data_IF_556657553513
#
_entry.id   IF_556657553513
#
_cell.length_a   1.000
_cell.length_b   1.000
_cell.length_c   1.000
_cell.angle_alpha   90.00
_cell.angle_beta   90.00
_cell.angle_gamma   90.00
#
_symmetry.space_group_name_H-M   'P 1'
#
loop_
_entity.id
_entity.type
_entity.pdbx_description
1 polymer ?
#
# COMPACT_ATOMS: atom_id res chain seq x y z
N UNK A 1 9.68 -60.10 -51.05
CA UNK A 1 10.04 -58.43 -51.38
C UNK A 1 8.96 -58.21 -49.95
N UNK A 2 9.86 -58.20 -49.10
CA UNK A 2 9.63 -57.69 -47.38
C UNK A 2 9.63 -56.03 -47.10
N UNK A 3 8.43 -55.44 -47.09
CA UNK A 3 9.20 -53.59 -46.57
C UNK A 3 9.19 -53.49 -45.39
N UNK A 4 10.33 -53.48 -44.72
CA UNK A 4 10.47 -53.03 -43.52
C UNK A 4 10.08 -51.23 -43.30
N UNK A 5 8.96 -51.28 -42.81
CA UNK A 5 8.40 -49.53 -42.21
C UNK A 5 9.63 -49.14 -40.87
N UNK A 6 10.45 -47.99 -40.97
CA UNK A 6 11.13 -47.78 -39.85
C UNK A 6 10.35 -46.95 -39.03
N UNK A 7 9.72 -46.33 -38.04
CA UNK A 7 9.46 -45.36 -37.42
C UNK A 7 10.09 -45.63 -36.18
N UNK A 8 10.26 -43.95 -36.90
CA UNK A 8 11.16 -42.74 -36.48
C UNK A 8 10.79 -42.38 -35.11
N UNK A 9 10.82 -42.43 -33.87
CA UNK A 9 9.94 -41.83 -32.92
C UNK A 9 10.75 -40.54 -32.68
N UNK A 10 10.20 -38.91 -32.91
CA UNK A 10 10.73 -37.74 -32.13
C UNK A 10 10.33 -37.71 -31.08
N UNK A 11 11.26 -37.99 -30.31
CA UNK A 11 11.57 -37.43 -28.60
C UNK A 11 11.24 -35.72 -28.78
N UNK A 12 10.33 -35.38 -28.30
CA UNK A 12 10.32 -33.87 -28.23
C UNK A 12 10.28 -33.97 -26.50
N UNK A 13 11.68 -33.48 -26.15
CA UNK A 13 12.22 -32.86 -25.33
C UNK A 13 11.22 -32.08 -24.76
N UNK A 14 10.28 -31.46 -23.70
CA UNK A 14 9.77 -30.52 -23.05
C UNK A 14 11.07 -30.02 -21.91
N UNK A 15 11.37 -28.79 -21.92
CA UNK A 15 12.62 -28.17 -21.35
C UNK A 15 11.62 -27.84 -20.00
N UNK A 16 11.34 -28.57 -19.42
CA UNK A 16 10.33 -28.21 -17.97
C UNK A 16 11.26 -26.71 -17.62
N UNK A 17 11.10 -25.45 -17.87
CA UNK A 17 12.30 -24.31 -16.69
C UNK A 17 11.58 -24.60 -15.56
N UNK A 18 12.64 -25.21 -15.07
CA UNK A 18 12.18 -25.09 -13.42
C UNK A 18 12.39 -23.41 -12.78
N UNK A 19 11.52 -22.95 -12.75
CA UNK A 19 11.54 -21.58 -12.10
C UNK A 19 11.97 -22.01 -10.76
N UNK A 20 12.78 -21.65 -10.60
CA UNK A 20 13.36 -21.66 -8.92
C UNK A 20 12.83 -21.16 -7.74
N UNK A 21 11.98 -22.07 -7.07
CA UNK A 21 11.44 -21.57 -5.98
C UNK A 21 11.91 -20.80 -4.95
N UNK A 22 10.72 -19.57 -4.74
CA UNK A 22 11.61 -18.62 -4.13
C UNK A 22 11.45 -19.16 -2.39
N UNK A 23 13.26 -18.78 -1.90
CA UNK A 23 13.53 -18.99 -0.56
C UNK A 23 14.24 -17.71 0.28
N UNK A 24 14.55 -17.13 1.82
CA UNK A 24 15.00 -16.28 1.99
C UNK A 24 16.10 -16.48 1.48
N UNK A 25 17.02 -15.15 1.06
CA UNK A 25 18.67 -14.83 0.79
C UNK A 25 19.64 -15.22 1.84
N UNK A 26 20.50 -15.75 1.85
CA UNK A 26 21.47 -15.67 2.87
C UNK A 26 20.77 -16.23 4.48
N UNK A 27 22.00 -16.28 5.76
CA UNK A 27 21.27 -16.65 6.94
C UNK A 27 21.44 -15.38 8.05
N UNK A 28 20.98 -14.53 7.77
CA UNK A 28 20.66 -13.45 7.90
C UNK A 28 19.67 -13.60 9.20
N UNK A 29 19.51 -13.18 10.86
CA UNK A 29 18.40 -13.02 11.41
C UNK A 29 17.27 -12.73 10.68
N UNK A 30 16.04 -13.60 11.09
CA UNK A 30 14.37 -13.50 11.11
C UNK A 30 14.23 -13.75 12.24
N UNK A 31 13.10 -13.39 12.42
CA UNK A 31 11.59 -13.49 13.25
C UNK A 31 11.40 -14.97 12.86
N UNK A 32 10.39 -15.55 13.72
CA UNK A 32 9.48 -16.77 14.21
C UNK A 32 8.83 -16.52 12.62
N UNK A 33 8.04 -15.43 12.37
CA UNK A 33 7.00 -15.21 11.01
C UNK A 33 7.40 -15.19 9.56
N UNK A 34 8.72 -15.31 10.00
CA UNK A 34 9.34 -15.41 8.67
C UNK A 34 9.42 -16.84 7.77
N UNK A 35 8.97 -17.61 8.19
CA UNK A 35 8.68 -19.35 8.64
C UNK A 35 7.28 -19.25 7.75
N UNK A 36 5.80 -18.37 8.17
CA UNK A 36 4.87 -18.04 7.67
C UNK A 36 4.64 -17.35 6.36
N UNK A 37 5.77 -16.87 5.82
CA UNK A 37 5.93 -16.04 4.94
C UNK A 37 5.72 -17.09 2.91
N UNK A 38 4.36 -16.60 2.57
CA UNK A 38 3.81 -17.37 1.19
C UNK A 38 4.30 -16.72 0.26
N UNK A 39 5.02 -16.43 -0.68
CA UNK A 39 4.90 -15.33 -1.77
C UNK A 39 4.16 -15.46 -3.09
N UNK A 40 2.94 -16.24 -3.15
CA UNK A 40 1.89 -16.53 -3.37
C UNK A 40 1.12 -15.90 -2.75
N UNK A 41 0.47 -15.17 -1.60
CA UNK A 41 -0.38 -14.63 -1.10
C UNK A 41 0.98 -13.99 0.74
N UNK A 42 1.19 -12.76 0.28
CA UNK A 42 2.39 -11.92 0.39
C UNK A 42 1.50 -10.48 1.31
N UNK A 43 1.29 -10.50 3.03
CA UNK A 43 0.18 -9.15 3.36
C UNK A 43 -0.56 -9.22 3.00
N UNK A 44 -1.61 -10.64 2.91
CA UNK A 44 -2.85 -10.18 2.24
C UNK A 44 -4.15 -9.47 2.64
N UNK A 45 -4.19 -8.74 4.12
CA UNK A 45 -5.03 -7.78 4.55
C UNK A 45 -4.70 -6.65 4.09
N UNK A 46 -6.30 -5.91 3.83
CA UNK A 46 -5.83 -4.22 3.63
C UNK A 46 -5.09 -3.44 3.89
N UNK A 47 -4.64 -2.68 3.33
CA UNK A 47 -3.18 -2.22 3.93
C UNK A 47 -3.61 -0.44 4.32
N UNK A 48 -4.84 -0.38 4.54
CA UNK A 48 -5.48 1.18 4.92
C UNK A 48 -6.50 1.11 5.60
N UNK A 49 -6.51 0.76 6.98
CA UNK A 49 -7.47 0.58 7.37
C UNK A 49 -7.78 1.32 8.01
N UNK A 50 -7.77 2.74 7.99
CA UNK A 50 -8.38 4.00 8.30
C UNK A 50 -9.06 4.15 7.58
N UNK A 51 -9.02 4.03 6.11
CA UNK A 51 -10.72 4.05 5.26
C UNK A 51 -10.45 2.49 3.65
N UNK A 52 -10.72 1.57 4.35
CA UNK A 52 -11.04 0.66 3.16
C UNK A 52 -12.41 0.92 2.88
N UNK A 53 -11.78 -0.18 1.33
CA UNK A 53 -13.06 -0.40 0.12
C UNK A 53 -13.11 -1.72 -0.03
N UNK A 54 -14.08 -1.98 -0.03
CA UNK A 54 -14.68 -4.07 -0.51
C UNK A 54 -13.83 -4.27 -1.59
N UNK A 55 -13.50 -3.63 -3.19
CA UNK A 55 -12.87 -3.74 -4.09
C UNK A 55 -11.31 -3.44 -4.11
N UNK A 56 -10.42 -4.44 -4.04
CA UNK A 56 -9.28 -4.07 -4.03
C UNK A 56 -8.55 -5.45 -4.75
N UNK A 57 -6.67 -4.79 -4.84
CA UNK A 57 -6.22 -6.04 -5.59
C UNK A 57 -4.74 -5.79 -4.66
N UNK A 58 -4.40 -6.65 -4.51
CA UNK A 58 -2.79 -6.70 -3.71
C UNK A 58 -1.82 -6.92 -4.77
N UNK A 59 -0.74 -6.76 -4.84
CA UNK A 59 0.14 -6.60 -6.07
C UNK A 59 1.60 -7.12 -5.46
N UNK A 60 1.61 -7.36 -4.06
CA UNK A 60 2.55 -7.63 -3.44
C UNK A 60 3.05 -9.39 -3.99
N UNK A 61 4.45 -9.56 -3.83
CA UNK A 61 4.61 -10.99 -4.24
C UNK A 61 5.67 -10.68 -5.11
N UNK A 62 6.69 -11.87 -5.80
CA UNK A 62 7.64 -11.97 -6.65
C UNK A 62 7.14 -11.05 -7.95
N UNK A 63 8.28 -10.21 -7.90
CA UNK A 63 8.46 -9.15 -9.38
C UNK A 63 9.63 -9.43 -9.67
N UNK A 64 10.19 -9.05 -11.19
CA UNK A 64 11.02 -9.32 -11.57
C UNK A 64 11.50 -7.59 -11.24
N UNK A 65 13.11 -8.11 -10.92
CA UNK A 65 14.05 -6.67 -10.22
C UNK A 65 15.74 -6.90 -11.06
N UNK A 66 15.71 -5.69 -11.38
CA UNK A 66 17.59 -5.52 -11.87
C UNK A 66 18.26 -4.31 -11.04
N UNK A 67 19.22 -4.48 -10.96
CA UNK A 67 19.90 -3.25 -10.45
C UNK A 67 20.75 -1.99 -11.48
N UNK A 68 20.66 -1.49 -11.91
CA UNK A 68 21.18 -0.56 -13.12
C UNK A 68 22.01 0.63 -12.67
N UNK A 69 23.00 1.14 -13.43
CA UNK A 69 23.83 2.35 -12.70
C UNK A 69 22.68 3.50 -12.83
N UNK A 70 23.00 4.06 -12.10
CA UNK A 70 22.33 5.63 -11.98
C UNK A 70 21.95 6.27 -13.24
N UNK A 71 20.87 6.58 -14.16
CA UNK A 71 20.61 7.54 -15.08
C UNK A 71 20.63 6.52 -16.77
N UNK A 72 20.84 4.73 -16.48
CA UNK A 72 20.39 3.95 -17.23
C UNK A 72 19.43 3.98 -18.09
N UNK A 73 18.83 3.56 -19.29
CA UNK A 73 17.91 3.54 -19.51
C UNK A 73 17.34 1.69 -18.77
N UNK A 74 15.54 1.44 -18.82
CA UNK A 74 15.78 0.48 -18.24
C UNK A 74 15.61 -0.88 -18.92
N UNK A 75 16.32 -1.61 -17.91
CA UNK A 75 16.77 -2.95 -18.59
C UNK A 75 15.73 -3.70 -19.16
N UNK A 76 16.61 -4.13 -20.66
CA UNK A 76 15.89 -5.16 -21.59
C UNK A 76 15.91 -6.62 -20.73
N UNK A 77 16.97 -7.07 -20.01
CA UNK A 77 16.76 -8.36 -19.14
C UNK A 77 16.56 -7.97 -17.73
N UNK A 78 16.04 -9.02 -16.97
CA UNK A 78 15.78 -8.92 -15.40
C UNK A 78 16.99 -9.76 -14.44
N UNK A 79 17.70 -9.08 -13.41
CA UNK A 79 18.42 -10.53 -12.69
C UNK A 79 18.02 -11.43 -11.95
N UNK A 80 16.62 -11.47 -12.31
CA UNK A 80 15.80 -12.66 -11.44
C UNK A 80 14.26 -12.20 -10.64
N UNK A 81 13.90 -12.36 -9.81
CA UNK A 81 12.82 -12.08 -8.52
C UNK A 81 13.10 -11.34 -7.34
N UNK A 82 12.39 -10.49 -7.03
CA UNK A 82 12.24 -10.17 -5.69
C UNK A 82 10.87 -10.36 -5.30
N UNK A 83 10.85 -10.95 -3.85
CA UNK A 83 9.85 -10.57 -3.06
C UNK A 83 9.22 -9.32 -2.60
N UNK A 84 8.76 -8.28 -3.06
CA UNK A 84 7.96 -7.25 -2.67
C UNK A 84 6.45 -7.72 -1.35
N UNK A 85 6.61 -7.07 -0.40
CA UNK A 85 7.18 -5.95 -0.12
C UNK A 85 8.93 -5.90 0.48
N UNK A 86 9.35 -6.79 0.40
CA UNK A 86 10.28 -6.56 1.27
C UNK A 86 11.80 -5.95 0.46
N UNK A 87 12.66 -4.95 1.30
CA UNK A 87 13.50 -4.09 0.68
C UNK A 87 14.86 -5.22 0.35
N UNK A 88 15.72 -4.37 -0.44
CA UNK A 88 16.18 -5.68 -1.57
C UNK A 88 17.39 -6.19 -0.45
N UNK A 89 17.98 -5.56 0.53
CA UNK A 89 19.08 -5.62 1.47
C UNK A 89 18.11 -6.82 2.86
N UNK A 90 16.81 -7.36 2.31
CA UNK A 90 16.41 -8.03 3.21
C UNK A 90 16.74 -9.35 3.18
N UNK A 91 16.78 -10.53 3.96
CA UNK A 91 17.05 -11.98 3.55
C UNK A 91 15.31 -12.22 2.69
N UNK A 92 14.14 -11.83 3.64
CA UNK A 92 12.92 -12.43 2.75
C UNK A 92 12.64 -11.53 1.53
N UNK A 93 13.36 -10.56 1.07
CA UNK A 93 13.20 -10.39 -0.50
C UNK A 93 13.66 -11.67 -1.49
N UNK A 94 14.33 -12.87 -0.81
CA UNK A 94 15.07 -13.61 -1.81
C UNK A 94 16.33 -12.94 -2.17
N UNK A 95 16.89 -11.42 -1.90
CA UNK A 95 18.26 -11.57 -3.09
C UNK A 95 19.23 -10.85 -2.04
N UNK A 96 18.98 -10.56 -0.85
CA UNK A 96 19.57 -10.10 -0.06
C UNK A 96 21.09 -9.29 -0.32
N UNK A 97 21.17 -8.17 -1.42
CA UNK A 97 21.77 -7.45 -1.90
C UNK A 97 21.93 -6.34 -1.44
N UNK A 98 22.90 -5.49 -1.43
CA UNK A 98 22.98 -3.89 -1.06
C UNK A 98 22.80 -2.86 -2.51
N UNK A 99 22.33 -2.15 -2.41
CA UNK A 99 23.11 -0.81 -3.59
C UNK A 99 23.39 0.47 -2.97
N UNK A 100 24.40 1.13 -3.83
CA UNK A 100 24.96 2.17 -3.40
C UNK A 100 24.33 3.52 -4.25
N UNK A 101 24.83 4.38 -4.41
CA UNK A 101 24.36 6.03 -4.54
C UNK A 101 24.70 6.05 -5.89
N UNK A 102 25.34 5.21 -6.37
CA UNK A 102 25.68 5.21 -8.08
C UNK A 102 24.39 4.13 -9.25
N UNK A 103 23.51 3.44 -8.21
CA UNK A 103 23.00 2.49 -8.66
C UNK A 103 21.52 3.02 -8.40
N UNK A 104 20.45 1.96 -9.45
CA UNK A 104 19.08 2.54 -9.25
C UNK A 104 18.69 0.75 -9.72
N UNK A 105 17.51 0.51 -8.16
CA UNK A 105 16.85 -0.73 -8.08
C UNK A 105 15.72 -0.90 -9.47
N UNK A 106 15.30 -1.79 -10.16
CA UNK A 106 14.27 -1.92 -10.91
C UNK A 106 13.40 -2.83 -10.78
N UNK A 107 12.29 -2.72 -10.42
CA UNK A 107 11.19 -3.47 -10.41
C UNK A 107 10.12 -3.77 -11.83
N UNK A 108 9.61 -5.26 -12.34
CA UNK A 108 8.68 -5.26 -13.34
C UNK A 108 7.72 -6.16 -12.63
N UNK A 109 6.05 -5.73 -12.68
CA UNK A 109 5.24 -7.32 -12.42
C UNK A 109 4.14 -6.38 -13.75
N UNK A 110 3.79 -7.84 -14.11
CA UNK A 110 2.15 -7.64 -14.75
C UNK A 110 1.14 -7.51 -14.14
N UNK A 111 0.12 -6.86 -14.41
CA UNK A 111 -1.20 -7.45 -13.62
C UNK A 111 -2.36 -7.04 -14.63
N UNK A 112 -3.45 -7.51 -13.96
CA UNK A 112 -4.54 -7.66 -14.79
C UNK A 112 -5.71 -6.96 -13.84
N UNK A 113 -6.71 -5.93 -14.67
CA UNK A 113 -7.46 -5.04 -14.07
C UNK A 113 -8.83 -5.95 -14.24
N UNK A 114 -9.45 -6.66 -12.60
CA UNK A 114 -10.90 -7.03 -12.80
C UNK A 114 -11.87 -6.85 -13.37
N UNK A 115 -12.62 -7.56 -14.18
CA UNK A 115 -13.66 -7.07 -15.29
C UNK A 115 -14.77 -5.74 -14.77
N UNK A 116 -14.96 -6.48 -13.23
CA UNK A 116 -15.65 -5.35 -12.78
C UNK A 116 -15.70 -3.78 -12.24
N UNK A 117 -14.26 -3.67 -12.54
CA UNK A 117 -13.74 -2.56 -12.70
C UNK A 117 -13.79 -1.31 -14.15
N UNK A 118 -14.55 -1.88 -14.95
CA UNK A 118 -14.82 -1.40 -16.04
C UNK A 118 -15.45 -0.03 -15.47
N UNK A 119 -15.03 1.22 -16.66
CA UNK A 119 -15.34 2.44 -16.34
C UNK A 119 -15.32 3.19 -14.93
N UNK A 120 -14.36 2.67 -14.13
CA UNK A 120 -14.19 3.53 -13.00
C UNK A 120 -12.40 3.86 -13.00
N UNK A 121 -12.33 5.18 -12.22
CA UNK A 121 -10.46 5.01 -11.78
C UNK A 121 -10.02 3.79 -11.54
N UNK A 122 -8.88 3.95 -11.63
CA UNK A 122 -8.12 3.04 -11.24
C UNK A 122 -6.71 3.88 -10.71
N UNK A 123 -6.92 3.39 -8.97
CA UNK A 123 -5.80 4.07 -8.24
C UNK A 123 -4.63 3.53 -7.54
N UNK A 124 -3.10 3.29 -8.16
CA UNK A 124 -2.39 2.49 -7.65
C UNK A 124 -1.06 3.02 -6.20
N UNK A 125 -1.04 2.14 -5.52
CA UNK A 125 -0.75 2.84 -4.38
C UNK A 125 0.22 2.34 -3.47
N UNK A 126 1.20 2.65 -3.45
CA UNK A 126 2.36 2.18 -2.62
C UNK A 126 2.00 3.09 -1.08
N UNK A 127 2.24 2.00 0.25
CA UNK A 127 2.29 2.27 1.14
C UNK A 127 3.91 2.97 1.78
N UNK A 128 4.67 2.78 1.14
CA UNK A 128 5.97 3.10 1.49
C UNK A 128 7.53 2.44 0.23
N UNK A 129 7.92 3.73 -0.48
CA UNK A 129 9.59 2.95 -1.32
C UNK A 129 10.47 3.83 -0.53
N UNK A 130 11.48 3.49 -0.65
CA UNK A 130 12.57 4.32 0.14
C UNK A 130 14.08 4.47 -1.87
N UNK A 131 13.94 5.37 -1.73
CA UNK A 131 13.68 6.70 -1.35
C UNK A 131 12.86 7.73 -2.41
N UNK A 132 13.74 7.44 -3.72
CA UNK A 132 12.91 8.57 -5.27
C UNK A 132 13.34 7.27 -5.77
N UNK A 133 11.45 7.63 -6.62
CA UNK A 133 10.57 6.51 -7.26
C UNK A 133 9.80 6.75 -8.21
N UNK A 134 10.39 6.50 -9.72
CA UNK A 134 9.18 6.49 -10.79
C UNK A 134 8.84 5.77 -11.04
N UNK A 135 7.42 5.48 -11.85
CA UNK A 135 6.76 4.71 -11.97
C UNK A 135 6.27 4.95 -13.10
N UNK A 136 6.06 4.08 -14.17
CA UNK A 136 5.45 3.60 -15.71
C UNK A 136 4.14 2.46 -15.64
N UNK A 137 2.86 2.48 -16.34
CA UNK A 137 1.99 1.52 -16.63
C UNK A 137 2.59 1.84 -18.37
N UNK A 138 2.38 0.61 -18.82
CA UNK A 138 2.90 0.38 -20.43
C UNK A 138 3.76 1.35 -20.91
N UNK A 139 4.32 1.15 -20.55
CA UNK A 139 5.66 2.50 -21.23
C UNK A 139 5.13 4.35 -20.70
N UNK A 140 4.13 4.26 -20.28
CA UNK A 140 3.61 5.38 -19.89
C UNK A 140 4.01 5.77 -18.39
N UNK A 141 4.77 6.63 -17.98
CA UNK A 141 5.24 8.09 -16.76
C UNK A 141 4.23 8.07 -16.14
N UNK A 142 3.38 7.49 -14.75
CA UNK A 142 2.27 7.85 -14.78
C UNK A 142 2.71 8.60 -13.45
N UNK A 143 3.99 8.79 -12.92
CA UNK A 143 4.16 9.68 -11.66
C UNK A 143 5.43 9.66 -10.99
N UNK A 144 6.05 10.51 -10.50
CA UNK A 144 7.83 10.04 -9.38
C UNK A 144 7.09 11.04 -7.90
N UNK A 145 7.44 10.45 -6.79
CA UNK A 145 7.40 10.39 -5.62
C UNK A 145 8.74 10.45 -4.59
N UNK A 146 9.01 11.40 -3.80
CA UNK A 146 10.26 11.28 -3.04
C UNK A 146 9.87 11.51 -1.40
N UNK A 147 10.72 10.65 -1.16
CA UNK A 147 10.55 10.39 0.84
C UNK A 147 10.24 8.75 0.95
N UNK A 148 11.08 8.33 1.49
CA UNK A 148 11.05 6.88 2.06
C UNK A 148 9.93 6.18 2.95
N UNK A 149 9.30 7.02 3.91
CA UNK A 149 8.31 6.93 4.73
C UNK A 149 6.70 7.04 4.43
N UNK A 150 6.45 7.64 3.80
CA UNK A 150 5.05 8.14 3.52
C UNK A 150 4.54 7.21 2.38
N UNK A 151 3.14 7.29 2.44
CA UNK A 151 2.64 6.12 1.28
C UNK A 151 1.99 7.80 -0.08
N UNK A 152 2.45 6.63 -1.19
CA UNK A 152 1.73 8.10 -2.56
C UNK A 152 0.53 7.24 -3.28
N UNK A 153 -0.19 7.82 -4.39
CA UNK A 153 -1.04 6.79 -5.23
C UNK A 153 -0.74 7.61 -6.64
N UNK A 154 -0.77 6.91 -7.34
CA UNK A 154 -1.11 7.74 -8.94
C UNK A 154 -2.69 6.58 -9.29
N UNK A 155 -3.00 8.09 -10.66
CA UNK A 155 -4.35 7.44 -11.07
C UNK A 155 -3.78 7.00 -12.19
N UNK A 156 -4.22 5.73 -12.36
CA UNK A 156 -3.39 4.69 -13.78
C UNK A 156 -4.18 4.25 -14.83
N UNK A 157 -5.53 5.34 -14.63
CA UNK A 157 -7.01 4.78 -15.41
C UNK A 157 -6.14 5.02 -17.21
N UNK A 158 -5.84 5.95 -17.39
CA UNK A 158 -5.42 6.81 -18.47
C UNK A 158 -4.33 5.80 -19.23
N UNK A 159 -3.22 5.19 -18.29
CA UNK A 159 -2.11 4.21 -18.96
C UNK A 159 -2.26 2.47 -18.79
N UNK A 160 -3.70 2.60 -18.62
CA UNK A 160 -4.54 0.97 -18.85
C UNK A 160 -4.11 0.71 -20.07
N UNK A 161 -4.00 -0.68 -20.53
CA UNK A 161 -4.18 -1.30 -22.39
C UNK A 161 -5.67 -1.48 -22.04
N UNK A 162 -6.46 -1.52 -21.59
CA UNK A 162 -8.15 -1.89 -22.15
C UNK A 162 -8.26 -3.19 -22.50
N UNK A 163 -6.85 -3.79 -22.79
CA UNK A 163 -7.01 -5.58 -22.98
C UNK A 163 -5.89 -6.15 -22.28
N UNK A 164 -6.55 -7.13 -21.47
CA UNK A 164 -5.07 -8.11 -20.90
C UNK A 164 -4.50 -7.56 -20.14
N UNK A 165 -3.05 -8.44 -19.95
CA UNK A 165 -2.56 -7.73 -18.92
C UNK A 165 -1.36 -6.15 -18.90
N UNK A 166 -1.21 -5.59 -17.91
CA UNK A 166 -0.55 -4.41 -18.01
C UNK A 166 0.87 -4.88 -17.38
N UNK A 167 1.42 -4.01 -17.95
CA UNK A 167 3.03 -3.86 -17.37
C UNK A 167 3.19 -2.88 -15.96
N UNK A 168 3.45 -3.07 -15.56
CA UNK A 168 4.02 -2.01 -13.78
C UNK A 168 5.70 -1.70 -13.77
N UNK A 169 6.09 -1.10 -14.28
CA UNK A 169 7.77 -0.30 -14.01
C UNK A 169 7.78 -0.09 -12.72
N UNK A 170 8.58 -0.39 -12.01
CA UNK A 170 8.93 0.71 -11.15
C UNK A 170 10.52 0.73 -10.54
N UNK A 171 11.18 2.32 -10.82
CA UNK A 171 12.69 2.78 -10.59
C UNK A 171 12.92 3.52 -9.68
N UNK A 172 13.77 2.78 -8.60
CA UNK A 172 13.99 3.38 -7.44
C UNK A 172 15.56 3.87 -7.06
N UNK A 173 16.19 4.79 -6.59
CA UNK A 173 17.43 5.52 -6.35
C UNK A 173 17.08 6.40 -4.71
N UNK A 174 17.90 5.39 -4.33
CA UNK A 174 18.15 5.61 -2.91
C UNK A 174 19.78 5.41 -2.07
N UNK A 175 20.43 6.74 -2.01
CA UNK A 175 21.67 6.96 -1.82
C UNK A 175 22.12 6.43 0.39
N UNK A 176 21.15 5.66 0.40
CA UNK A 176 21.24 5.27 1.97
C UNK A 176 21.89 6.85 2.96
N UNK A 177 23.11 6.91 3.04
CA UNK A 177 23.92 8.04 3.73
C UNK A 177 24.48 8.71 2.85
N UNK A 178 24.25 8.98 1.54
CA UNK A 178 25.29 9.55 0.72
C UNK A 178 24.41 10.83 0.26
N UNK A 179 23.28 11.15 0.83
CA UNK A 179 22.29 12.14 0.23
C UNK A 179 22.17 12.96 1.49
N UNK A 180 21.18 14.09 1.52
CA UNK A 180 20.64 15.17 2.49
C UNK A 180 19.42 14.71 2.94
N UNK A 181 18.69 13.45 2.64
CA UNK A 181 17.53 13.00 2.80
C UNK A 181 17.52 12.06 4.24
N UNK A 182 16.19 12.45 4.88
CA UNK A 182 16.04 11.26 6.32
C UNK A 182 16.38 10.13 6.03
N UNK A 183 17.06 9.23 6.79
CA UNK A 183 17.49 7.79 6.42
C UNK A 183 17.44 7.00 7.96
N UNK A 184 17.01 8.04 9.15
CA UNK A 184 16.88 7.35 10.29
C UNK A 184 18.50 7.23 10.75
N UNK A 185 18.71 5.51 11.35
CA UNK A 185 19.92 5.01 11.72
C UNK A 185 20.53 4.41 10.34
N UNK A 186 20.04 4.19 9.48
CA UNK A 186 20.67 3.47 7.86
C UNK A 186 21.61 4.30 7.91
N UNK A 187 22.35 3.56 6.99
CA UNK A 187 24.10 3.49 6.94
C UNK A 187 24.60 2.54 5.84
N UNK A 188 25.38 2.85 4.88
CA UNK A 188 25.96 1.50 4.07
C UNK A 188 26.73 0.31 4.74
N UNK A 189 27.39 1.02 5.98
CA UNK A 189 28.28 0.08 6.84
C UNK A 189 27.68 0.46 8.46
N UNK A 190 26.75 -1.01 8.23
CA UNK A 190 26.19 -0.81 9.98
C UNK A 190 27.26 -1.38 10.76
N UNK A 191 27.26 -0.57 11.95
CA UNK A 191 27.84 -1.38 13.11
C UNK A 191 27.35 0.04 14.60
N UNK A 192 27.23 -0.76 15.52
CA UNK A 192 27.22 -0.38 16.89
C UNK A 192 25.24 0.24 16.64
N UNK A 193 25.23 1.24 16.72
CA UNK A 193 23.51 1.85 17.00
C UNK A 193 22.87 1.98 15.44
N UNK A 194 23.94 1.51 14.61
CA UNK A 194 23.64 1.97 12.98
C UNK A 194 22.96 0.42 12.39
N UNK A 195 22.09 0.74 11.19
CA UNK A 195 21.22 -0.13 11.06
C UNK A 195 21.17 -0.40 9.35
N UNK A 196 21.08 -1.46 8.59
CA UNK A 196 21.38 -2.23 7.37
C UNK A 196 20.29 -1.07 6.73
N UNK A 197 20.97 -0.25 5.48
CA UNK A 197 20.19 0.56 4.48
C UNK A 197 18.63 -0.44 4.24
N UNK A 198 17.55 0.21 3.70
CA UNK A 198 16.31 -0.54 3.58
C UNK A 198 15.63 0.26 2.38
N UNK A 199 16.41 -0.29 1.08
CA UNK A 199 16.18 0.28 -0.53
C UNK A 199 14.90 -0.17 -0.97
N UNK A 200 14.29 0.83 -1.99
CA UNK A 200 13.47 0.36 -2.28
C UNK A 200 12.14 0.10 -2.04
N UNK A 201 10.99 -0.93 -2.49
CA UNK A 201 9.61 -0.81 -2.20
C UNK A 201 9.69 -2.17 -0.58
N UNK A 202 9.57 -1.31 0.49
CA UNK A 202 9.41 -1.95 1.94
C UNK A 202 7.87 -2.21 2.23
N UNK A 203 7.05 -1.26 1.81
CA UNK A 203 5.37 -1.66 2.29
C UNK A 203 4.79 -2.39 1.29
N UNK A 204 3.56 -2.51 1.29
CA UNK A 204 2.51 -2.90 0.31
C UNK A 204 2.01 -2.14 -0.56
N UNK A 205 2.41 -2.75 -2.03
CA UNK A 205 1.50 -2.47 -3.13
C UNK A 205 0.38 -2.88 -3.03
N UNK A 206 -0.66 -2.40 -3.68
CA UNK A 206 -2.36 -2.44 -3.94
C UNK A 206 -2.94 -1.13 -5.56
N UNK A 207 -4.06 -2.17 -5.38
CA UNK A 207 -4.92 -1.25 -6.16
C UNK A 207 -6.25 -0.63 -5.85
N UNK A 208 -7.04 -0.56 -6.46
CA UNK A 208 -8.20 0.36 -5.90
C UNK A 208 -8.88 0.85 -7.04
N UNK A 209 -10.38 0.04 -7.11
CA UNK A 209 -11.40 1.20 -8.39
C UNK A 209 -11.64 2.28 -7.26
N UNK A 210 -12.01 3.30 -8.11
CA UNK A 210 -12.65 4.38 -7.69
C UNK A 210 -13.57 5.22 -8.69
N UNK A 211 -14.66 5.94 -7.81
CA UNK A 211 -15.66 6.52 -8.96
C UNK A 211 -14.88 7.95 -9.07
N UNK A 212 -15.35 8.46 -10.36
CA UNK A 212 -14.61 9.71 -10.97
C UNK A 212 -14.78 10.68 -9.55
N UNK A 213 -15.66 10.27 -9.09
CA UNK A 213 -15.89 11.37 -7.54
C UNK A 213 -16.20 10.58 -6.62
N UNK A 214 -15.02 10.90 -5.31
CA UNK A 214 -14.26 9.82 -3.99
C UNK A 214 -14.11 10.25 -3.16
N UNK A 215 -14.04 9.62 -2.29
CA UNK A 215 -13.28 10.22 -0.70
C UNK A 215 -11.96 9.95 -1.14
N UNK A 216 -10.81 11.03 -0.77
CA UNK A 216 -9.50 10.64 -0.97
C UNK A 216 -8.94 10.28 0.44
N UNK A 217 -9.35 10.76 1.47
CA UNK A 217 -8.94 10.57 2.85
C UNK A 217 -9.78 10.78 3.55
N UNK A 218 -9.73 10.32 5.04
CA UNK A 218 -10.46 10.73 6.29
C UNK A 218 -9.92 11.11 7.70
N UNK A 219 -9.99 12.81 7.94
CA UNK A 219 -9.72 12.54 9.43
C UNK A 219 -10.72 12.48 10.46
N UNK A 220 -10.30 11.55 11.17
CA UNK A 220 -11.35 11.35 12.16
C UNK A 220 -10.67 12.17 13.63
N UNK A 221 -11.40 12.75 14.44
CA UNK A 221 -11.45 13.69 16.08
C UNK A 221 -12.58 13.18 16.96
N UNK A 222 -11.66 12.17 18.09
CA UNK A 222 -12.51 12.70 19.00
C UNK A 222 -12.41 13.58 19.89
N UNK A 223 -13.39 13.96 20.53
CA UNK A 223 -13.65 14.77 21.86
C UNK A 223 -14.63 14.49 22.28
N UNK A 224 -14.24 13.67 23.70
CA UNK A 224 -14.78 13.01 24.45
C UNK A 224 -15.59 13.88 25.50
N UNK A 225 -15.12 15.02 26.07
CA UNK A 225 -15.61 15.89 26.72
C UNK A 225 -16.76 16.51 26.24
N UNK A 226 -17.24 16.62 24.78
CA UNK A 226 -18.41 16.75 24.03
C UNK A 226 -19.11 15.61 23.96
N UNK A 227 -18.49 14.31 23.70
CA UNK A 227 -19.18 13.39 23.42
C UNK A 227 -19.19 13.29 22.17
N UNK A 228 -18.33 14.05 21.29
CA UNK A 228 -18.37 14.27 20.05
C UNK A 228 -17.56 13.76 19.36
N UNK A 229 -17.85 13.21 18.04
CA UNK A 229 -16.73 12.67 17.10
C UNK A 229 -16.82 13.65 15.62
N UNK A 230 -15.67 14.19 15.07
CA UNK A 230 -15.84 14.64 13.90
C UNK A 230 -14.76 14.31 12.84
N UNK A 231 -16.03 14.01 11.74
CA UNK A 231 -14.95 13.56 10.45
C UNK A 231 -14.70 14.15 9.48
N UNK A 232 -14.32 14.26 9.32
CA UNK A 232 -13.42 15.17 7.76
C UNK A 232 -13.19 14.35 6.48
N UNK A 233 -14.46 13.94 5.36
CA UNK A 233 -13.62 13.38 4.35
C UNK A 233 -13.62 14.51 3.31
N UNK A 234 -11.71 14.10 3.00
CA UNK A 234 -11.48 15.23 1.76
C UNK A 234 -11.57 13.83 0.40
N UNK A 235 -12.25 15.31 -0.05
CA UNK A 235 -12.97 14.72 -1.63
C UNK A 235 -11.65 14.73 -2.70
N UNK A 236 -11.60 14.17 -4.06
CA UNK A 236 -11.23 14.34 -5.31
C UNK A 236 -11.64 15.52 -5.66
N UNK A 237 -13.12 15.92 -5.49
CA UNK A 237 -13.51 16.49 -6.01
C UNK A 237 -14.46 16.95 -5.15
N UNK A 238 -15.44 18.50 -4.63
CA UNK A 238 -16.52 18.68 -4.24
C UNK A 238 -17.45 19.67 -5.10
N UNK A 239 -18.72 19.54 -4.68
CA UNK A 239 -19.85 20.62 -5.35
C UNK A 239 -21.12 20.64 -4.61
N UNK A 240 -21.51 22.08 -4.40
CA UNK A 240 -22.48 22.25 -3.46
C UNK A 240 -23.52 21.12 -2.71
N UNK A 241 -23.91 19.99 -3.89
CA UNK A 241 -24.94 19.45 -3.74
C UNK A 241 -24.34 18.04 -3.62
N UNK A 242 -23.28 18.07 -2.89
CA UNK A 242 -22.51 16.97 -2.41
C UNK A 242 -22.77 16.95 -0.90
N UNK A 243 -23.30 15.69 -0.42
CA UNK A 243 -23.09 16.02 0.90
C UNK A 243 -22.72 14.00 1.76
N UNK A 244 -21.81 14.17 2.53
CA UNK A 244 -20.95 13.09 3.65
C UNK A 244 -22.86 13.10 4.65
N UNK A 245 -22.61 11.43 5.15
CA UNK A 245 -23.18 10.72 5.68
C UNK A 245 -22.02 9.23 6.39
N UNK A 246 -22.14 9.81 8.66
CA UNK A 246 -21.38 9.01 8.75
C UNK A 246 -22.13 8.39 9.95
N UNK A 247 -21.91 6.87 9.31
CA UNK A 247 -22.76 5.93 10.60
C UNK A 247 -21.98 5.50 11.36
N UNK A 248 -21.95 5.32 12.56
CA UNK A 248 -21.25 5.23 13.86
C UNK A 248 -22.06 3.80 14.59
N UNK A 249 -20.99 2.64 14.43
CA UNK A 249 -21.82 1.51 15.50
C UNK A 249 -20.98 0.58 15.99
N UNK A 250 -21.55 0.05 17.43
CA UNK A 250 -20.82 -0.57 18.25
C UNK A 250 -21.37 -2.11 18.23
N UNK A 251 -20.53 -3.03 17.64
CA UNK A 251 -20.32 -4.12 16.76
C UNK A 251 -21.84 -3.93 15.38
N UNK A 252 -22.69 -4.94 15.53
CA UNK A 252 -23.62 -4.89 14.58
C UNK A 252 -24.49 -3.10 14.68
N UNK A 253 -24.92 -2.84 16.34
CA UNK A 253 -25.74 -1.73 16.33
C UNK A 253 -25.48 -0.43 15.94
N UNK A 254 -26.40 0.43 15.17
CA UNK A 254 -26.12 1.96 14.85
C UNK A 254 -26.29 2.46 16.23
N UNK A 255 -25.04 3.14 16.82
CA UNK A 255 -25.43 4.41 17.50
C UNK A 255 -25.36 5.60 17.44
N UNK A 256 -24.78 6.30 16.72
CA UNK A 256 -25.00 7.52 16.06
C UNK A 256 -24.74 7.52 14.80
N UNK A 257 -24.98 8.87 14.26
CA UNK A 257 -25.20 9.08 12.66
C UNK A 257 -25.27 10.63 12.43
N UNK A 258 -24.33 11.47 11.64
CA UNK A 258 -24.17 12.73 11.40
C UNK A 258 -23.76 12.83 9.60
N UNK A 259 -24.46 14.32 9.26
CA UNK A 259 -24.65 14.42 7.86
C UNK A 259 -24.17 15.96 7.49
N UNK A 260 -22.94 16.23 6.94
CA UNK A 260 -22.25 17.62 5.96
C UNK A 260 -23.02 17.65 4.80
N UNK A 261 -22.81 18.92 4.54
CA UNK A 261 -23.10 19.45 3.25
C UNK A 261 -21.82 20.14 2.76
N UNK A 262 -21.36 20.04 1.54
CA UNK A 262 -19.93 20.92 0.73
C UNK A 262 -18.58 20.50 1.59
N UNK A 263 -18.73 19.54 1.70
CA UNK A 263 -17.49 18.59 2.37
C UNK A 263 -17.11 19.19 3.77
N UNK A 264 -17.60 19.85 4.11
CA UNK A 264 -18.23 20.40 5.83
C UNK A 264 -17.26 19.14 6.75
N UNK A 265 -17.15 19.65 7.93
CA UNK A 265 -16.92 18.40 8.82
C UNK A 265 -17.79 17.72 9.36
N UNK A 266 -18.00 16.16 9.16
CA UNK A 266 -19.52 15.69 9.72
C UNK A 266 -19.34 15.26 11.34
N UNK A 267 -19.86 16.70 12.30
CA UNK A 267 -19.80 16.38 13.49
C UNK A 267 -21.22 14.86 13.68
N UNK A 268 -20.97 14.33 14.62
CA UNK A 268 -21.56 13.15 14.86
C UNK A 268 -21.57 13.03 16.67
N UNK A 269 -22.74 13.37 16.95
CA UNK A 269 -23.02 13.18 18.70
C UNK A 269 -22.98 11.78 19.32
N UNK A 270 -22.13 11.69 20.12
CA UNK A 270 -22.12 10.75 20.42
C UNK A 270 -22.72 10.20 22.20
N UNK A 271 -23.50 8.53 22.24
CA UNK A 271 -24.04 8.91 23.36
C UNK A 271 -23.27 9.11 24.44
N UNK A 272 -24.13 9.61 25.49
CA UNK A 272 -23.55 9.87 26.91
C UNK A 272 -22.35 8.94 27.70
N UNK A 273 -22.72 7.90 27.62
CA UNK A 273 -22.55 6.23 28.06
C UNK A 273 -21.27 6.08 26.96
N UNK A 274 -20.82 6.59 25.89
CA UNK A 274 -19.73 6.22 24.99
C UNK A 274 -18.85 5.08 25.18
N UNK A 275 -18.64 3.77 24.95
CA UNK A 275 -17.37 3.41 25.14
C UNK A 275 -15.79 4.08 24.58
N UNK A 276 -14.93 4.35 25.75
CA UNK A 276 -13.81 4.85 25.91
C UNK A 276 -12.57 3.86 25.65
N UNK A 277 -11.86 4.32 24.68
CA UNK A 277 -10.57 3.24 24.36
C UNK A 277 -9.47 3.48 25.29
N UNK A 278 -8.86 2.22 25.98
CA UNK A 278 -7.99 2.72 26.61
C UNK A 278 -6.71 1.49 26.40
N UNK A 279 -5.59 1.20 26.90
CA UNK A 279 -4.82 -0.47 26.75
C UNK A 279 -5.71 -1.29 26.77
N UNK A 280 -6.11 -1.04 28.69
CA UNK A 280 -7.14 -2.44 29.00
C UNK A 280 -8.30 -2.29 28.43
N UNK A 281 -8.93 -1.46 27.53
CA UNK A 281 -10.42 -2.31 27.18
C UNK A 281 -10.20 -0.91 26.10
N UNK A 282 -9.45 -1.41 24.57
CA UNK A 282 -9.30 -1.21 23.26
C UNK A 282 -10.20 -0.94 22.26
N UNK A 283 -11.32 -0.41 22.65
CA UNK A 283 -12.92 -0.44 22.07
C UNK A 283 -12.45 0.74 21.06
N UNK A 284 -12.95 0.19 19.75
CA UNK A 284 -12.86 0.36 18.22
C UNK A 284 -14.46 0.76 17.86
N UNK A 285 -15.07 1.43 17.66
CA UNK A 285 -16.28 1.96 16.98
C UNK A 285 -16.23 1.42 15.36
N UNK A 286 -16.75 1.17 14.41
CA UNK A 286 -17.29 0.97 13.11
C UNK A 286 -16.93 2.18 12.53
N UNK A 287 -16.90 2.76 11.82
CA UNK A 287 -17.74 3.98 10.95
C UNK A 287 -18.00 3.60 9.52
N UNK A 288 -19.04 3.78 9.09
CA UNK A 288 -19.37 4.15 7.85
C UNK A 288 -19.75 5.33 6.96
N UNK A 289 -19.05 5.54 5.95
CA UNK A 289 -18.97 7.00 5.72
C UNK A 289 -19.01 6.57 4.25
N UNK A 290 -20.48 7.47 3.82
CA UNK A 290 -21.02 7.48 2.32
C UNK A 290 -20.80 8.81 2.02
N UNK A 291 -20.03 9.25 0.62
CA UNK A 291 -20.64 10.13 0.12
C UNK A 291 -21.44 10.27 -1.37
N UNK A 292 -22.63 11.14 -0.92
CA UNK A 292 -23.71 11.00 -1.89
C UNK A 292 -23.55 12.42 -2.80
N UNK A 293 -23.93 12.30 -4.11
CA UNK A 293 -23.98 13.87 -5.11
C UNK A 293 -25.32 13.60 -6.04
N UNK A 294 -26.21 14.96 -6.08
CA UNK A 294 -26.96 14.62 -6.44
C UNK A 294 -28.04 14.06 -6.02
N UNK A 295 -28.19 13.25 -4.81
CA UNK A 295 -29.19 12.08 -3.83
C UNK A 295 -28.64 11.14 -4.24
N UNK A 296 -27.75 10.59 -4.92
CA UNK A 296 -26.99 9.31 -5.51
C UNK A 296 -25.80 8.69 -4.50
N UNK A 297 -25.68 7.74 -3.99
CA UNK A 297 -24.19 7.06 -3.22
C UNK A 297 -23.44 7.17 -4.64
N UNK A 298 -22.44 7.51 -4.54
CA UNK A 298 -21.46 7.66 -5.45
C UNK A 298 -19.45 6.99 -4.91
N UNK A 299 -19.58 7.26 -3.57
CA UNK A 299 -18.68 6.69 -2.53
C UNK A 299 -18.99 5.80 -1.54
N UNK A 300 -18.27 5.04 -1.38
CA UNK A 300 -18.24 4.43 0.24
C UNK A 300 -16.87 3.97 0.64
N UNK A 301 -16.85 4.24 1.90
CA UNK A 301 -15.46 3.39 2.84
C UNK A 301 -15.93 3.28 4.14
N UNK A 302 -16.07 1.96 4.64
CA UNK A 302 -15.35 1.55 5.86
C UNK A 302 -14.16 2.35 6.64
N UNK A 303 -14.13 2.28 7.81
CA UNK A 303 -12.73 3.21 8.89
C UNK A 303 -13.55 2.66 10.28
N UNK A 304 -13.21 3.00 11.42
CA UNK A 304 -13.49 3.00 12.63
C UNK A 304 -12.75 4.27 13.75
N UNK A 305 -12.82 4.27 14.70
CA UNK A 305 -12.92 5.60 15.62
C UNK A 305 -12.63 4.65 16.99
N UNK A 306 -11.63 5.31 17.60
CA UNK A 306 -11.34 5.25 18.91
C UNK A 306 -11.77 6.75 20.02
N UNK A 307 -13.10 6.70 20.71
CA UNK A 307 -13.21 7.93 22.09
C UNK A 307 -11.73 7.67 22.68
N UNK A 308 -10.78 8.70 22.47
CA UNK A 308 -9.95 8.97 23.44
C UNK A 308 -9.71 10.04 23.11
N UNK A 309 -8.70 10.63 24.51
CA UNK A 309 -8.37 11.90 24.64
C UNK A 309 -6.75 11.74 25.33
N UNK A 310 -6.05 12.39 24.62
CA UNK A 310 -4.50 13.01 25.54
C UNK A 310 -5.06 14.38 25.96
N UNK A 311 -4.19 14.94 27.24
CA UNK A 311 -4.24 15.96 27.30
C UNK A 311 -2.96 15.77 28.84
N UNK A 312 -2.48 17.18 29.27
CA UNK A 312 -1.90 17.06 29.93
C UNK A 312 -2.93 18.10 31.15
N UNK A 313 -2.10 17.96 32.41
CA UNK A 313 -2.09 18.62 33.55
C UNK A 313 -1.38 19.12 34.73
N UNK A 314 -1.41 20.08 35.04
CA UNK A 314 -0.77 20.64 36.27
C UNK A 314 -1.18 19.81 37.63
N UNK A 315 0.09 19.14 37.84
CA UNK A 315 -0.49 18.13 38.93
C UNK A 315 -0.35 19.24 40.25
N UNK A 316 -0.79 18.62 41.58
CA UNK A 316 -0.65 19.20 42.77
C UNK A 316 0.67 19.86 43.36
N UNK A 317 1.83 19.07 42.87
CA UNK A 317 3.32 19.31 42.86
C UNK A 317 3.83 20.51 41.50
N UNK A 318 2.79 20.89 41.22
CA UNK A 318 3.26 21.67 39.97
C UNK A 318 3.79 21.02 38.66
N UNK A 319 4.25 20.00 38.26
CA UNK A 319 4.66 19.54 37.53
C UNK A 319 3.45 18.95 36.45
N UNK A 320 3.66 19.41 34.96
CA UNK A 320 2.71 19.20 34.21
C UNK A 320 3.49 17.62 33.46
N UNK A 321 2.21 17.20 33.58
CA UNK A 321 2.15 15.53 33.37
C UNK A 321 0.64 15.45 32.24
#
# INVERSE_FOLDING_TARGET
MRRFFLISSFLTLFAIGSSAQWKPAGDKIKTDWASQINPANVLPEYPRPIMERSDWKNLNGLWNYAVINKGEHLPAEFEGQILVPFAIESSLSGVGKRINENQELVYQRSFEIPSAWKGKQVLLHFGAVDWKTDVWVNDVKVGSHTGGFTPFSFDITAALSGKGNNQLVVKVWDPTDKGPQPRGKQVSNPEGIWYTPVSGIWQTVWMEPVAGKHIKNLRITPDIDRNLLTVKAELNSACPSDFVEVNVYDGNQLVATGKSINAEPVEVSMPRNAKLWSPDSPFLYTLKVTLKSGGKVVDKVDSYAAMRKYSTRRDADGIVR
#
